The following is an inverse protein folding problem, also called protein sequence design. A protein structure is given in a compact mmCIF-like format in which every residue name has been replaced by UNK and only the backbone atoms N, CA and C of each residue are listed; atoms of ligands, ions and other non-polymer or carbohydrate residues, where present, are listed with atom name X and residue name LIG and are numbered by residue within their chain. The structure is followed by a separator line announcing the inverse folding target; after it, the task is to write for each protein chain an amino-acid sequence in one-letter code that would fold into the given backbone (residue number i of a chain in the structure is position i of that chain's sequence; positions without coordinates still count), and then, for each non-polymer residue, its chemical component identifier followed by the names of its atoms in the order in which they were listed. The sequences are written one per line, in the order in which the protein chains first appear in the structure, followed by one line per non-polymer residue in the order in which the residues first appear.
data_IF_398355799971
#
_entry.id   IF_398355799971
#
_cell.length_a   1.000
_cell.length_b   1.000
_cell.length_c   1.000
_cell.angle_alpha   90.00
_cell.angle_beta   90.00
_cell.angle_gamma   90.00
#
_symmetry.space_group_name_H-M   'P 1'
#
loop_
_entity.id
_entity.type
_entity.pdbx_description
1 polymer ?
#
# COMPACT_ATOMS: atom_id res chain seq x y z
N UNK A 1 4.01 -38.56 34.44
CA UNK A 1 5.28 -37.30 35.26
C UNK A 1 5.55 -35.97 34.30
N UNK A 2 4.70 -35.83 33.96
CA UNK A 2 4.86 -34.73 32.64
C UNK A 2 5.66 -33.24 33.01
N UNK A 3 7.48 -33.47 33.42
CA UNK A 3 7.86 -32.07 33.25
C UNK A 3 7.37 -31.30 32.81
N UNK A 4 6.48 -30.19 33.40
CA UNK A 4 6.60 -28.88 32.83
C UNK A 4 8.17 -28.50 32.40
N UNK A 5 8.59 -28.50 30.95
CA UNK A 5 9.45 -27.84 30.11
C UNK A 5 8.32 -26.11 30.13
N UNK A 6 8.62 -25.19 30.77
CA UNK A 6 8.19 -24.45 30.88
C UNK A 6 9.52 -24.04 29.33
N UNK A 7 9.20 -23.25 28.42
CA UNK A 7 9.94 -22.88 27.64
C UNK A 7 10.66 -21.55 28.48
N UNK A 8 11.70 -21.24 28.81
CA UNK A 8 12.22 -19.88 29.29
C UNK A 8 11.97 -19.25 27.53
N UNK A 9 11.09 -18.70 28.10
CA UNK A 9 11.07 -17.46 27.11
C UNK A 9 12.02 -16.61 27.66
N UNK A 10 13.40 -16.75 26.89
CA UNK A 10 14.37 -15.73 26.94
C UNK A 10 13.56 -14.85 25.99
N UNK A 11 12.74 -14.42 26.51
CA UNK A 11 12.24 -12.29 25.99
C UNK A 11 13.68 -12.09 25.94
N UNK A 12 14.31 -12.52 25.06
CA UNK A 12 15.58 -11.23 24.95
C UNK A 12 14.66 -10.33 24.75
N UNK A 13 14.68 -9.25 25.73
CA UNK A 13 14.07 -7.95 25.20
C UNK A 13 14.92 -7.34 24.40
N UNK A 14 14.12 -6.90 23.13
CA UNK A 14 14.76 -6.37 21.89
C UNK A 14 15.49 -5.06 23.10
N UNK A 15 17.14 -5.54 22.97
CA UNK A 15 17.62 -3.92 23.43
C UNK A 15 16.97 -2.82 22.77
N UNK A 16 16.62 -1.94 24.11
CA UNK A 16 16.35 -0.82 23.19
C UNK A 16 17.81 -0.41 22.27
N UNK A 17 17.49 -0.16 21.52
CA UNK A 17 18.58 0.45 20.07
C UNK A 17 19.35 1.35 21.32
N UNK A 18 20.46 0.75 21.38
CA UNK A 18 21.39 2.19 22.36
C UNK A 18 21.58 3.00 21.42
N UNK A 19 21.23 4.76 21.69
CA UNK A 19 21.37 5.61 21.56
C UNK A 19 22.97 5.19 20.49
N UNK A 20 22.68 5.67 19.48
CA UNK A 20 24.46 6.08 18.78
C UNK A 20 24.38 7.47 19.13
N UNK A 21 25.82 6.74 20.26
CA UNK A 21 26.40 7.98 20.47
C UNK A 21 26.90 9.14 19.34
N UNK A 22 27.08 7.88 18.42
CA UNK A 22 27.88 9.00 17.12
C UNK A 22 27.62 9.10 15.99
N UNK A 23 26.00 9.24 16.40
CA UNK A 23 24.93 10.16 15.86
C UNK A 23 24.76 11.87 15.53
N UNK A 24 25.30 11.80 17.19
CA UNK A 24 25.23 13.50 17.56
C UNK A 24 26.26 13.83 17.26
N UNK A 25 27.36 13.48 16.81
CA UNK A 25 29.01 14.24 16.20
C UNK A 25 28.32 14.20 14.62
N UNK A 26 27.68 13.32 14.05
CA UNK A 26 28.05 13.23 12.62
C UNK A 26 26.63 14.43 12.45
N UNK A 27 25.60 14.94 13.20
CA UNK A 27 24.90 15.46 12.40
C UNK A 27 25.49 16.96 13.21
N UNK A 28 26.33 16.70 13.81
CA UNK A 28 26.55 18.46 14.04
C UNK A 28 27.77 19.23 13.03
N UNK A 29 28.35 18.31 12.27
CA UNK A 29 29.06 18.41 11.67
C UNK A 29 28.13 18.80 10.01
N UNK A 30 27.20 18.54 9.67
CA UNK A 30 26.69 18.94 8.71
C UNK A 30 25.66 20.08 8.76
N UNK A 31 26.70 20.83 7.92
CA UNK A 31 26.31 22.33 7.52
C UNK A 31 25.14 22.28 6.98
N UNK A 32 24.02 22.52 6.99
CA UNK A 32 23.07 22.55 6.61
C UNK A 32 22.82 23.56 5.38
N UNK A 33 23.24 24.64 5.81
CA UNK A 33 23.67 25.54 4.77
C UNK A 33 24.32 25.42 3.35
N UNK A 34 25.20 24.22 3.85
CA UNK A 34 25.70 23.82 2.19
C UNK A 34 24.55 23.21 0.90
N UNK A 35 23.98 22.59 1.79
CA UNK A 35 22.83 22.12 0.88
C UNK A 35 21.62 23.48 0.37
N UNK A 36 21.90 24.68 0.58
CA UNK A 36 21.06 25.63 0.00
C UNK A 36 19.96 25.81 0.71
N UNK A 37 19.59 25.13 1.67
CA UNK A 37 18.35 25.46 2.37
C UNK A 37 18.07 26.43 2.53
N UNK A 38 17.98 27.76 2.07
CA UNK A 38 17.61 29.36 2.63
C UNK A 38 16.26 28.80 3.25
N UNK A 39 16.34 28.99 4.71
CA UNK A 39 15.03 29.22 5.15
C UNK A 39 13.87 30.13 4.73
N UNK A 40 14.12 31.22 3.45
CA UNK A 40 13.34 31.81 2.91
C UNK A 40 12.27 31.90 1.85
N UNK A 41 12.31 30.33 1.71
CA UNK A 41 11.06 30.17 0.61
C UNK A 41 10.45 28.91 0.94
N UNK A 42 9.31 28.66 1.63
CA UNK A 42 8.92 27.64 1.93
C UNK A 42 8.24 27.35 0.87
N UNK A 43 7.93 27.47 -0.29
CA UNK A 43 6.94 27.55 -1.11
C UNK A 43 7.61 26.26 -2.24
N UNK A 44 8.53 25.87 -2.46
CA UNK A 44 9.01 25.30 -3.93
C UNK A 44 9.64 23.57 -3.20
N UNK A 45 9.73 23.84 -2.29
CA UNK A 45 9.96 22.26 -1.76
C UNK A 45 9.39 21.14 -2.26
N UNK A 46 8.03 21.40 -1.93
CA UNK A 46 7.46 19.85 -2.21
C UNK A 46 7.65 19.76 -3.76
N UNK A 47 7.51 20.83 -4.38
CA UNK A 47 7.77 19.97 -6.33
C UNK A 47 8.81 20.21 -6.55
N UNK A 48 10.02 20.05 -5.72
CA UNK A 48 11.15 19.53 -6.34
C UNK A 48 11.30 18.16 -5.51
N UNK A 49 10.65 17.75 -4.80
CA UNK A 49 11.42 16.73 -4.03
C UNK A 49 10.23 15.69 -4.37
N UNK A 50 8.84 16.34 -4.76
CA UNK A 50 8.15 15.26 -5.42
C UNK A 50 8.24 14.83 -6.97
N UNK A 51 8.98 15.76 -7.52
CA UNK A 51 9.00 15.76 -9.01
C UNK A 51 7.67 16.23 -9.19
N UNK A 52 7.57 16.66 -10.83
CA UNK A 52 6.38 16.97 -11.38
C UNK A 52 5.09 16.32 -11.25
N UNK A 53 4.15 16.38 -10.06
CA UNK A 53 3.33 15.52 -10.01
C UNK A 53 2.49 14.41 -10.76
N UNK A 54 2.75 14.17 -12.05
CA UNK A 54 2.53 13.01 -12.62
C UNK A 54 2.87 11.98 -12.24
N UNK A 55 4.42 11.89 -11.81
CA UNK A 55 5.09 11.05 -11.21
C UNK A 55 4.61 10.35 -10.11
N UNK A 56 4.32 11.15 -8.65
CA UNK A 56 3.90 11.14 -7.34
C UNK A 56 2.78 9.74 -6.92
N UNK A 57 3.41 8.80 -6.36
CA UNK A 57 2.10 7.69 -6.50
C UNK A 57 1.92 8.19 -4.68
N UNK A 58 0.96 8.61 -4.70
CA UNK A 58 0.01 8.55 -3.64
C UNK A 58 -0.85 7.83 -3.30
N UNK A 59 -1.49 7.94 -1.61
CA UNK A 59 -2.15 6.85 -0.99
C UNK A 59 -3.61 7.50 -0.95
N UNK A 60 -4.67 6.90 -1.40
CA UNK A 60 -6.12 7.49 -0.92
C UNK A 60 -6.20 8.65 0.20
N UNK A 61 -6.13 8.49 0.75
CA UNK A 61 -6.10 9.33 2.03
C UNK A 61 -5.44 10.79 2.07
N UNK A 62 -4.14 10.76 1.18
CA UNK A 62 -3.74 12.02 0.94
C UNK A 62 -4.18 12.78 -0.81
N UNK A 63 -5.66 12.33 -1.29
CA UNK A 63 -5.67 13.00 -2.34
C UNK A 63 -6.82 13.82 -1.77
N UNK A 64 -7.51 14.77 -2.68
CA UNK A 64 -8.48 14.96 -2.69
C UNK A 64 -10.49 14.02 -3.49
N UNK A 65 -9.80 13.54 -4.53
CA UNK A 65 -10.75 12.65 -4.74
C UNK A 65 -10.16 11.59 -4.87
N UNK A 66 -10.58 10.61 -3.85
CA UNK A 66 -10.28 9.26 -4.41
C UNK A 66 -10.33 8.46 -5.92
N UNK A 67 -9.67 7.46 -5.85
CA UNK A 67 -10.40 6.65 -7.18
C UNK A 67 -11.67 5.52 -6.76
N UNK A 68 -12.46 5.81 -8.20
CA UNK A 68 -13.77 5.11 -7.85
C UNK A 68 -13.56 4.20 -9.24
N UNK A 69 -14.22 3.02 -8.63
CA UNK A 69 -14.91 1.99 -9.40
C UNK A 69 -15.60 2.30 -10.97
N UNK A 70 -15.38 2.43 -12.17
CA UNK A 70 -15.98 2.80 -13.00
C UNK A 70 -16.83 1.53 -13.39
N UNK A 71 -15.88 0.65 -14.22
CA UNK A 71 -15.89 -0.50 -14.74
C UNK A 71 -15.46 -1.44 -13.79
N UNK A 72 -16.53 -2.69 -13.55
CA UNK A 72 -15.69 -4.10 -12.51
C UNK A 72 -16.15 -5.32 -13.18
N UNK A 73 -15.06 -5.50 -13.61
CA UNK A 73 -15.36 -6.79 -14.26
C UNK A 73 -15.45 -7.55 -13.23
N UNK A 74 -15.88 -8.78 -14.04
CA UNK A 74 -16.46 -10.45 -13.28
C UNK A 74 -15.02 -10.90 -12.88
N UNK A 75 -15.49 -11.60 -11.40
CA UNK A 75 -14.36 -12.25 -11.07
C UNK A 75 -14.90 -13.84 -11.19
N UNK A 76 -14.02 -14.15 -11.91
CA UNK A 76 -14.28 -16.25 -12.08
C UNK A 76 -13.80 -16.40 -10.49
N UNK A 77 -15.13 -17.52 -10.47
CA UNK A 77 -15.19 -18.18 -8.88
C UNK A 77 -14.17 -19.27 -9.16
N UNK A 78 -12.98 -19.48 -8.41
CA UNK A 78 -11.87 -20.63 -8.33
C UNK A 78 -13.16 -21.83 -8.71
N UNK A 79 -12.48 -23.00 -9.39
CA UNK A 79 -13.30 -24.28 -9.59
C UNK A 79 -13.55 -25.05 -8.62
N UNK A 80 -12.12 -25.12 -7.95
CA UNK A 80 -12.09 -25.71 -6.43
C UNK A 80 -12.82 -25.23 -5.57
N UNK A 81 -13.06 -23.84 -5.33
CA UNK A 81 -13.16 -23.22 -4.05
C UNK A 81 -15.38 -23.64 -4.52
N UNK A 82 -15.79 -23.10 -5.48
CA UNK A 82 -17.02 -23.81 -6.17
C UNK A 82 -17.79 -25.07 -5.64
N UNK A 83 -16.44 -26.21 -6.19
CA UNK A 83 -17.11 -27.67 -5.76
C UNK A 83 -17.07 -27.80 -4.32
N UNK A 84 -16.23 -27.14 -3.27
CA UNK A 84 -15.94 -27.69 -2.03
C UNK A 84 -16.83 -26.85 -1.01
N UNK A 85 -17.22 -25.57 -1.66
CA UNK A 85 -18.48 -24.73 -1.20
C UNK A 85 -17.62 -23.61 -0.45
N UNK A 86 -16.79 -22.94 -0.70
CA UNK A 86 -15.55 -22.31 0.21
C UNK A 86 -15.76 -21.25 -0.44
N UNK A 87 -16.21 -20.33 0.57
CA UNK A 87 -16.19 -18.38 0.34
C UNK A 87 -15.36 -17.83 1.04
N UNK A 88 -14.85 -16.84 0.55
CA UNK A 88 -14.05 -15.94 1.35
C UNK A 88 -14.19 -14.40 0.79
N UNK A 89 -12.69 -13.30 0.69
CA UNK A 89 -12.87 -12.72 0.68
C UNK A 89 -11.39 -12.35 0.17
N UNK A 90 -11.08 -10.92 -0.22
CA UNK A 90 -9.87 -11.13 -0.88
C UNK A 90 -9.39 -9.09 -0.72
N UNK A 91 -8.21 -8.58 -0.10
CA UNK A 91 -8.09 -7.40 0.11
C UNK A 91 -7.12 -7.16 -1.09
N UNK A 92 -6.88 -6.49 -1.42
CA UNK A 92 -6.19 -5.81 -2.23
C UNK A 92 -5.68 -4.34 -2.52
N UNK A 93 -4.80 -3.84 -3.07
CA UNK A 93 -4.03 -2.85 -3.24
C UNK A 93 -3.62 -2.81 -4.32
N UNK A 94 -4.43 -1.54 -4.70
CA UNK A 94 -4.31 -1.87 -6.58
C UNK A 94 -3.89 0.18 -6.64
N UNK A 95 -3.17 -0.54 -7.66
CA UNK A 95 -2.32 1.31 -8.34
C UNK A 95 -2.90 1.48 -9.22
N UNK A 96 -3.26 2.79 -9.07
CA UNK A 96 -4.58 3.67 -10.43
C UNK A 96 -3.78 4.24 -10.83
N UNK A 97 -3.94 4.08 -11.71
CA UNK A 97 -2.87 5.48 -12.90
C UNK A 97 -3.79 6.79 -13.30
N UNK A 98 -3.30 7.10 -13.65
CA UNK A 98 -3.64 8.59 -14.33
C UNK A 98 -4.64 8.44 -15.60
N UNK A 99 -4.90 7.79 -16.18
CA UNK A 99 -5.80 7.43 -16.59
C UNK A 99 -6.96 6.37 -16.34
N UNK A 100 -7.00 6.00 -15.18
CA UNK A 100 -7.51 5.50 -14.32
C UNK A 100 -7.69 3.42 -14.61
N UNK A 101 -6.66 3.15 -15.53
CA UNK A 101 -5.97 1.93 -15.46
C UNK A 101 -5.98 1.16 -14.01
N UNK A 102 -5.38 0.20 -14.14
CA UNK A 102 -4.47 -0.77 -13.06
C UNK A 102 -3.41 -1.50 -13.11
N UNK A 103 -2.69 -0.73 -12.71
CA UNK A 103 -0.59 -0.82 -12.90
C UNK A 103 -0.36 -1.93 -12.41
N UNK A 104 -0.75 -1.82 -11.13
CA UNK A 104 -0.15 -2.70 -10.22
C UNK A 104 -0.95 -3.32 -8.81
N UNK A 105 -1.20 -4.21 -8.51
CA UNK A 105 -2.16 -5.34 -7.62
C UNK A 105 -1.20 -5.47 -6.53
N UNK A 106 -1.15 -5.95 -5.52
CA UNK A 106 -0.80 -6.41 -4.59
C UNK A 106 -2.10 -6.64 -3.69
N UNK A 107 -1.88 -7.99 -2.97
CA UNK A 107 -2.61 -8.66 -2.11
C UNK A 107 -2.05 -8.61 -0.53
N UNK A 108 -2.80 -7.89 0.06
CA UNK A 108 -3.15 -7.24 1.57
C UNK A 108 -3.62 -8.25 2.63
N UNK A 109 -4.62 -9.33 2.31
CA UNK A 109 -4.99 -9.83 2.99
C UNK A 109 -6.33 -10.75 2.42
N UNK A 110 -6.04 -12.41 2.18
CA UNK A 110 -7.08 -13.35 1.86
C UNK A 110 -7.36 -14.14 2.94
N UNK A 111 -8.97 -14.61 2.81
CA UNK A 111 -9.15 -15.41 3.60
C UNK A 111 -10.37 -16.60 2.39
N UNK A 112 -10.01 -17.82 2.54
CA UNK A 112 -8.97 -18.49 3.34
C UNK A 112 -7.70 -18.24 2.44
N UNK A 113 -6.57 -18.27 2.49
CA UNK A 113 -5.38 -17.94 2.26
C UNK A 113 -5.07 -18.52 0.62
N UNK A 114 -4.18 -17.83 -0.21
CA UNK A 114 -4.09 -18.63 -1.69
C UNK A 114 -5.56 -19.41 -2.90
N UNK A 115 -6.63 -19.13 -1.90
CA UNK A 115 -7.33 -20.17 -2.63
C UNK A 115 -8.24 -18.65 -3.81
N UNK A 116 -8.23 -17.67 -3.54
CA UNK A 116 -9.39 -16.66 -4.42
C UNK A 116 -7.88 -15.67 -4.72
N UNK A 117 -6.95 -15.79 -4.38
CA UNK A 117 -6.31 -14.92 -4.66
C UNK A 117 -5.77 -14.59 -6.36
N UNK A 118 -5.07 -15.38 -7.18
CA UNK A 118 -5.48 -15.65 -8.63
C UNK A 118 -6.74 -14.91 -9.01
N UNK A 119 -7.61 -15.24 -9.09
CA UNK A 119 -8.98 -14.90 -8.87
C UNK A 119 -9.00 -13.39 -8.82
N UNK A 120 -8.85 -12.91 -7.36
CA UNK A 120 -8.89 -11.35 -7.65
C UNK A 120 -8.07 -10.88 -8.83
N UNK A 121 -6.97 -10.89 -8.34
CA UNK A 121 -5.57 -10.31 -9.35
C UNK A 121 -5.86 -10.48 -10.63
N UNK A 122 -6.39 -11.51 -10.89
CA UNK A 122 -6.62 -11.75 -12.46
C UNK A 122 -8.10 -10.80 -12.64
N UNK A 123 -9.32 -10.69 -12.06
CA UNK A 123 -10.54 -9.42 -12.39
C UNK A 123 -9.95 -8.47 -11.94
N UNK A 124 -9.24 -7.76 -11.18
CA UNK A 124 -9.04 -6.53 -10.72
C UNK A 124 -8.20 -5.95 -12.33
N UNK A 125 -7.63 -6.72 -12.39
CA UNK A 125 -6.90 -5.69 -13.93
C UNK A 125 -7.63 -5.41 -15.12
N UNK A 126 -8.95 -6.06 -15.46
CA UNK A 126 -9.97 -5.39 -16.07
C UNK A 126 -10.86 -4.79 -15.66
N UNK A 127 -10.58 -3.73 -14.20
CA UNK A 127 -11.13 -3.39 -14.13
C UNK A 127 -10.64 -1.73 -14.48
N UNK A 128 -11.78 -0.65 -14.08
CA UNK A 128 -11.32 0.97 -14.57
C UNK A 128 -11.79 1.55 -13.73
N UNK A 129 -11.03 2.43 -12.94
CA UNK A 129 -11.17 3.54 -12.37
C UNK A 129 -11.65 4.92 -12.92
N UNK A 130 -11.97 5.20 -12.00
CA UNK A 130 -12.08 6.92 -12.16
C UNK A 130 -11.01 7.46 -11.63
N UNK A 131 -10.05 8.44 -12.37
CA UNK A 131 -8.64 8.03 -11.59
C UNK A 131 -8.40 9.05 -10.34
N UNK A 132 -7.73 9.57 -9.22
CA UNK A 132 -7.80 10.22 -8.01
C UNK A 132 -7.38 12.08 -8.56
N UNK A 133 -7.85 13.10 -7.91
CA UNK A 133 -7.25 13.84 -8.17
C UNK A 133 -6.90 14.47 -6.81
N UNK A 134 -6.04 15.43 -6.93
CA UNK A 134 -4.89 15.97 -6.03
C UNK A 134 -4.53 17.67 -6.67
N UNK A 135 -5.24 18.61 -6.12
CA UNK A 135 -5.53 19.80 -6.64
C UNK A 135 -5.92 20.05 -8.11
N UNK A 136 -6.09 19.39 -8.67
CA UNK A 136 -6.79 19.60 -9.75
C UNK A 136 -6.17 18.40 -10.47
N UNK A 137 -5.17 18.21 -10.52
CA UNK A 137 -4.32 16.87 -10.91
C UNK A 137 -4.96 16.06 -11.11
N UNK A 138 -4.96 14.56 -12.19
CA UNK A 138 -4.89 13.63 -11.80
C UNK A 138 -3.87 13.02 -11.26
N UNK A 139 -4.00 12.09 -10.64
CA UNK A 139 -2.43 11.64 -9.72
C UNK A 139 -2.72 9.83 -9.48
N UNK A 140 -1.77 9.37 -9.46
CA UNK A 140 -1.42 7.96 -9.27
C UNK A 140 -1.65 7.62 -7.79
N UNK A 141 -2.56 6.65 -7.46
CA UNK A 141 -2.68 6.21 -6.15
C UNK A 141 -2.80 4.82 -6.20
N UNK A 142 -2.75 4.45 -4.39
CA UNK A 142 -2.83 3.35 -4.16
C UNK A 142 -4.24 3.07 -3.42
N UNK A 143 -5.10 2.18 -4.24
CA UNK A 143 -6.47 2.62 -3.47
C UNK A 143 -6.69 0.43 -2.87
N UNK A 144 -7.55 0.88 -1.47
CA UNK A 144 -7.40 -0.68 -1.21
C UNK A 144 -9.14 -0.86 -1.99
N UNK A 145 -8.67 -2.76 -2.31
CA UNK A 145 -10.08 -2.84 -2.69
C UNK A 145 -10.23 -4.46 -2.13
N UNK A 146 -11.80 -4.23 -1.52
CA UNK A 146 -11.89 -5.90 -0.89
C UNK A 146 -13.45 -6.49 -1.88
N UNK A 147 -12.43 -7.34 -2.44
CA UNK A 147 -13.75 -8.09 -3.07
C UNK A 147 -13.68 -9.42 -2.41
N UNK A 148 -15.35 -9.75 -2.44
CA UNK A 148 -16.10 -10.89 -1.55
C UNK A 148 -16.41 -11.97 -2.54
N UNK A 149 -15.65 -12.82 -2.62
CA UNK A 149 -16.53 -14.71 -2.87
C UNK A 149 -17.30 -15.02 -2.46
N UNK A 150 -18.68 -15.19 -2.78
CA UNK A 150 -19.83 -15.53 -2.44
C UNK A 150 -20.48 -16.29 -3.39
N UNK A 151 -21.16 -17.58 -2.91
CA UNK A 151 -21.49 -18.74 -3.90
C UNK A 151 -23.19 -18.38 -3.18
N UNK A 152 -24.05 -17.77 -3.95
CA UNK A 152 -25.61 -17.50 -4.04
C UNK A 152 -26.48 -18.71 -4.35
#
# INVERSE_FOLDING_TARGET
EIKKIEPKKQVTRPQAPTPFKGLDTALSGIDLGLLGLDSGQGGDLDDRLLGKTGNAVMTADLVDIPPKPITRGSFKYPPTAKKNGIKGYVVLSVLVETDGSVNQVQVLESSPSGIFDTAALQGIRSWHFEPAKYKGDTVRVWAKQKIRFDLS
#
